data_IF_872690023320
#
_entry.id   IF_872690023320
#
_cell.length_a   1.000
_cell.length_b   1.000
_cell.length_c   1.000
_cell.angle_alpha   90.00
_cell.angle_beta   90.00
_cell.angle_gamma   90.00
#
_symmetry.space_group_name_H-M   'P 1'
#
loop_
_entity.id
_entity.type
_entity.pdbx_description
1 polymer ?
#
# COMPACT_ATOMS: atom_id res chain seq x y z
N UNK A 1 12.06 10.12 -24.04
CA UNK A 1 11.62 9.32 -22.53
C UNK A 1 11.05 9.90 -21.95
N UNK A 2 9.39 10.01 -21.60
CA UNK A 2 8.31 10.90 -21.76
C UNK A 2 7.37 9.81 -20.40
N UNK A 3 7.47 10.56 -19.31
CA UNK A 3 6.68 9.30 -18.53
C UNK A 3 5.54 8.80 -19.00
N UNK A 4 5.42 7.34 -18.54
CA UNK A 4 4.22 6.94 -18.62
C UNK A 4 2.89 7.22 -17.35
N UNK A 5 2.21 8.20 -17.71
CA UNK A 5 1.16 8.61 -16.52
C UNK A 5 0.54 7.19 -16.42
N UNK A 6 0.63 6.80 -14.91
CA UNK A 6 -0.50 5.91 -14.83
C UNK A 6 -1.69 5.92 -15.38
N UNK A 7 -2.45 4.72 -15.88
CA UNK A 7 -3.59 5.07 -16.38
C UNK A 7 -4.46 5.15 -15.53
N UNK A 8 -3.79 4.83 -13.70
CA UNK A 8 -4.70 5.08 -12.30
C UNK A 8 -4.70 6.50 -11.83
N UNK A 9 -4.93 7.44 -11.85
CA UNK A 9 -4.77 8.88 -11.64
C UNK A 9 -3.84 9.41 -10.24
N UNK A 10 -3.36 7.96 -9.66
CA UNK A 10 -2.35 8.19 -8.56
C UNK A 10 -0.76 8.34 -8.87
N UNK A 11 -0.25 8.59 -8.09
CA UNK A 11 1.29 8.62 -8.29
C UNK A 11 1.20 7.25 -7.38
N UNK A 12 3.06 6.82 -7.74
CA UNK A 12 3.07 5.58 -6.96
C UNK A 12 3.21 5.49 -5.45
N UNK A 13 3.29 6.75 -4.64
CA UNK A 13 3.26 6.96 -3.16
C UNK A 13 1.87 7.26 -3.08
N UNK A 14 0.93 7.81 -3.59
CA UNK A 14 -0.14 8.25 -2.82
C UNK A 14 -0.93 6.56 -3.12
N UNK A 15 -0.86 5.79 -4.39
CA UNK A 15 -0.92 4.43 -4.33
C UNK A 15 -0.78 3.18 -3.35
N UNK A 16 0.55 3.69 -2.80
CA UNK A 16 1.12 3.26 -1.27
C UNK A 16 0.40 3.04 -0.07
N UNK A 17 0.32 4.94 0.29
CA UNK A 17 -0.59 5.51 1.13
C UNK A 17 -2.11 4.85 1.30
N UNK A 18 -2.76 4.50 -0.06
CA UNK A 18 -4.08 4.21 -0.44
C UNK A 18 -4.31 2.71 0.23
N UNK A 19 -3.41 2.12 0.12
CA UNK A 19 -3.18 0.31 0.40
C UNK A 19 -3.01 0.55 1.77
N UNK A 20 -2.27 1.18 2.36
CA UNK A 20 -1.90 0.55 4.01
C UNK A 20 -3.34 1.51 4.78
N UNK A 21 -3.82 2.80 4.19
CA UNK A 21 -4.96 2.87 5.00
C UNK A 21 -6.36 1.67 4.61
N UNK A 22 -6.19 1.10 3.19
CA UNK A 22 -6.95 0.23 3.12
C UNK A 22 -6.37 -1.02 3.96
N UNK A 23 -5.64 -1.49 4.03
CA UNK A 23 -5.62 -2.34 4.65
C UNK A 23 -5.68 -2.44 6.24
N UNK A 24 -5.31 -1.24 6.53
CA UNK A 24 -5.61 -0.60 8.16
C UNK A 24 -7.31 -0.86 8.08
N UNK A 25 -7.96 -0.73 7.18
CA UNK A 25 -9.50 -0.52 7.14
C UNK A 25 -9.79 -2.36 7.19
N UNK A 26 -8.99 -2.92 7.00
CA UNK A 26 -9.21 -5.03 6.81
C UNK A 26 -9.79 -5.39 5.43
N UNK A 27 -9.36 -4.62 4.73
CA UNK A 27 -9.60 -4.68 3.08
C UNK A 27 -8.72 -5.45 2.34
N UNK A 28 -9.16 -6.82 2.09
CA UNK A 28 -8.34 -7.74 1.19
C UNK A 28 -7.54 -7.29 -0.18
N UNK A 29 -7.02 -8.07 -0.92
CA UNK A 29 -5.58 -7.09 -1.85
C UNK A 29 -6.78 -7.21 -3.05
N UNK A 30 -7.61 -8.49 -3.35
CA UNK A 30 -8.53 -8.11 -4.55
C UNK A 30 -9.27 -6.74 -4.66
N UNK A 31 -10.14 -6.49 -3.07
CA UNK A 31 -10.48 -5.15 -2.75
C UNK A 31 -9.91 -3.74 -2.86
N UNK A 32 -8.66 -4.05 -2.31
CA UNK A 32 -7.84 -2.47 -2.58
C UNK A 32 -7.74 -2.57 -4.23
N UNK A 33 -7.33 -3.85 -4.52
CA UNK A 33 -6.82 -3.71 -6.32
C UNK A 33 -7.97 -3.13 -7.23
N UNK A 34 -9.11 -3.66 -6.87
CA UNK A 34 -10.36 -2.78 -7.16
C UNK A 34 -10.80 -1.37 -6.86
N UNK A 35 -10.44 -0.82 -5.83
CA UNK A 35 -10.49 0.50 -5.65
C UNK A 35 -9.81 1.38 -5.86
N UNK A 36 -8.11 0.74 -5.85
CA UNK A 36 -7.47 2.05 -6.77
C UNK A 36 -7.04 1.63 -8.23
N UNK A 37 -8.18 1.30 -9.00
CA UNK A 37 -8.17 0.68 -10.29
C UNK A 37 -6.61 0.02 -10.66
N UNK A 38 -5.98 -0.83 -9.67
CA UNK A 38 -5.06 -1.68 -10.57
C UNK A 38 -5.27 -2.94 -10.46
N UNK A 39 -3.72 -4.03 -10.50
CA UNK A 39 -4.03 -5.04 -10.55
C UNK A 39 -3.30 -5.90 -9.56
N UNK A 40 -4.37 -6.50 -8.85
CA UNK A 40 -3.49 -7.94 -7.53
C UNK A 40 -2.50 -7.66 -7.61
N UNK A 41 -1.84 -8.27 -8.67
CA UNK A 41 0.02 -8.45 -8.28
C UNK A 41 0.38 -6.98 -8.32
N UNK A 42 -0.17 -5.77 -8.87
CA UNK A 42 0.81 -4.67 -8.72
C UNK A 42 0.47 -4.24 -6.72
N UNK A 43 -0.51 -4.41 -5.89
CA UNK A 43 -0.45 -4.21 -5.00
C UNK A 43 -0.15 -5.35 -4.24
N UNK A 44 -0.09 -6.55 -4.46
CA UNK A 44 1.30 -7.55 -3.73
C UNK A 44 2.58 -7.73 -3.98
N UNK A 45 3.14 -6.75 -5.09
CA UNK A 45 4.29 -6.18 -5.76
C UNK A 45 4.86 -5.03 -4.53
N UNK A 46 3.56 -4.12 -4.47
CA UNK A 46 4.00 -3.20 -3.40
C UNK A 46 3.61 -3.18 -1.65
N UNK A 47 2.98 -3.94 -1.63
CA UNK A 47 3.14 -4.52 -0.12
C UNK A 47 4.32 -5.38 0.22
N UNK A 48 5.12 -6.12 -0.63
CA UNK A 48 6.15 -6.59 -0.37
C UNK A 48 6.92 -5.67 -0.45
N UNK A 49 7.44 -4.52 -1.31
CA UNK A 49 8.31 -3.39 -0.49
C UNK A 49 8.18 -2.74 0.05
N UNK A 50 6.85 -3.02 0.93
CA UNK A 50 6.81 -2.15 2.44
C UNK A 50 7.20 -2.90 3.39
N UNK A 51 7.03 -4.28 3.14
CA UNK A 51 7.47 -5.39 3.99
C UNK A 51 9.14 -5.34 4.24
N UNK A 52 9.33 -5.16 2.85
CA UNK A 52 10.94 -5.20 3.25
C UNK A 52 11.58 -4.27 3.42
N UNK A 53 10.96 -2.74 3.42
CA UNK A 53 11.55 -1.53 4.69
C UNK A 53 11.07 -1.28 5.62
N UNK A 54 10.32 -2.50 6.19
CA UNK A 54 9.61 -2.07 7.63
C UNK A 54 10.20 -3.26 8.68
N UNK A 55 11.06 -4.41 7.97
CA UNK A 55 11.46 -5.60 8.22
C UNK A 55 9.97 -6.59 8.77
N UNK A 56 9.03 -6.46 8.05
CA UNK A 56 7.89 -7.08 8.48
C UNK A 56 7.97 -8.34 7.67
N UNK A 57 7.78 -9.46 8.07
CA UNK A 57 7.81 -10.96 7.45
C UNK A 57 6.44 -11.64 7.47
N UNK A 58 5.28 -10.78 7.65
CA UNK A 58 4.03 -10.65 7.52
C UNK A 58 3.17 -9.64 7.34
N UNK A 59 1.87 -9.76 6.65
CA UNK A 59 1.09 -9.18 6.78
C UNK A 59 0.61 -8.30 8.19
N UNK A 60 0.32 -8.95 8.82
CA UNK A 60 0.04 -8.93 10.12
C UNK A 60 0.76 -8.19 11.04
N UNK A 61 2.32 -8.24 10.94
CA UNK A 61 3.27 -7.45 11.36
C UNK A 61 3.45 -6.14 10.77
N UNK A 62 3.46 -5.91 9.13
CA UNK A 62 2.91 -4.89 8.16
C UNK A 62 1.80 -4.14 8.67
N UNK A 63 1.21 -4.31 9.04
CA UNK A 63 -0.37 -3.83 9.42
C UNK A 63 -0.02 -3.19 10.88
N UNK A 64 1.07 -3.70 11.86
CA UNK A 64 1.06 -3.04 13.39
C UNK A 64 2.41 -2.46 13.37
N UNK A 65 3.33 -2.05 12.12
CA UNK A 65 3.87 -1.21 12.10
C UNK A 65 3.49 -0.13 11.04
N UNK A 66 2.69 -0.31 10.17
CA UNK A 66 1.58 0.90 9.51
C UNK A 66 0.73 1.89 10.59
N UNK A 67 0.08 0.97 11.78
CA UNK A 67 -0.36 1.60 12.87
C UNK A 67 0.41 2.74 13.76
N UNK A 68 2.07 2.15 13.96
CA UNK A 68 2.57 2.57 14.67
C UNK A 68 3.34 4.34 14.01
N UNK A 69 3.55 3.82 12.67
CA UNK A 69 3.94 4.86 11.92
C UNK A 69 2.56 6.06 11.88
N UNK A 70 1.51 5.51 11.70
CA UNK A 70 0.08 6.62 11.71
C UNK A 70 0.32 7.69 13.08
N UNK A 71 0.59 6.85 14.31
CA UNK A 71 0.70 7.37 15.56
C UNK A 71 2.18 8.48 15.53
N UNK A 72 2.97 8.30 14.79
CA UNK A 72 4.15 9.25 14.85
C UNK A 72 4.36 10.65 14.04
N UNK A 73 3.58 10.22 12.85
CA UNK A 73 3.02 11.43 12.07
C UNK A 73 1.83 12.74 12.59
N UNK A 74 1.29 12.19 13.80
CA UNK A 74 -0.21 13.14 14.16
C UNK A 74 0.69 14.16 16.06
N UNK A 75 2.11 13.76 15.97
CA UNK A 75 2.74 14.38 16.87
C UNK A 75 3.41 15.30 17.10
#
# INVERSE_FOLDING_TARGET
WQRARPLNGHSRGEDDRAIQSLMLAGLTDEAIAQRINTSVRTVHRRIRRMMDRTGAATRFQLGWHLRDEAGEESG
#
